data_IF_090050347097
#
_entry.id   IF_090050347097
#
_cell.length_a   1.000
_cell.length_b   1.000
_cell.length_c   1.000
_cell.angle_alpha   90.00
_cell.angle_beta   90.00
_cell.angle_gamma   90.00
#
_symmetry.space_group_name_H-M   'P 1'
#
loop_
_entity.id
_entity.type
_entity.pdbx_description
1 polymer ?
#
# COMPACT_ATOMS: atom_id res chain seq x y z
N UNK A 1 38.78 -6.23 -46.57
CA UNK A 1 36.97 -6.01 -46.26
C UNK A 1 36.86 -6.63 -44.68
N UNK A 2 36.55 -5.73 -44.34
CA UNK A 2 36.56 -6.10 -42.54
C UNK A 2 35.18 -6.29 -42.22
N UNK A 3 34.59 -7.67 -42.34
CA UNK A 3 33.15 -7.98 -41.65
C UNK A 3 33.21 -7.41 -40.57
N UNK A 4 32.14 -6.32 -40.09
CA UNK A 4 31.48 -6.42 -38.73
C UNK A 4 31.04 -7.17 -38.50
N UNK A 5 31.53 -7.80 -37.18
CA UNK A 5 30.76 -8.40 -36.56
C UNK A 5 29.64 -7.70 -35.89
N UNK A 6 28.32 -8.37 -36.31
CA UNK A 6 26.96 -8.19 -36.04
C UNK A 6 26.99 -8.42 -34.26
N UNK A 7 27.40 -7.59 -33.09
CA UNK A 7 27.10 -8.13 -32.33
C UNK A 7 25.52 -8.56 -31.66
N UNK A 8 25.47 -10.08 -31.41
CA UNK A 8 24.07 -10.46 -31.16
C UNK A 8 23.48 -9.64 -29.56
N UNK A 9 22.49 -8.71 -29.47
CA UNK A 9 21.92 -8.56 -28.14
C UNK A 9 21.34 -9.86 -27.85
N UNK A 10 21.92 -10.05 -26.63
CA UNK A 10 21.28 -11.01 -25.78
C UNK A 10 19.52 -10.52 -25.55
N UNK A 11 18.86 -11.58 -26.28
CA UNK A 11 16.74 -11.26 -25.69
C UNK A 11 16.67 -12.17 -24.81
N UNK A 12 16.44 -11.52 -23.64
CA UNK A 12 15.78 -12.02 -22.67
C UNK A 12 15.01 -11.17 -21.53
N UNK A 13 14.00 -11.67 -20.49
CA UNK A 13 13.13 -10.89 -20.07
C UNK A 13 14.18 -9.51 -19.12
N UNK A 14 13.44 -8.76 -18.86
CA UNK A 14 13.71 -7.94 -17.89
C UNK A 14 13.76 -8.08 -16.56
N UNK A 15 14.18 -8.55 -15.73
CA UNK A 15 14.21 -8.67 -14.55
C UNK A 15 13.35 -8.16 -13.49
N UNK A 16 11.63 -8.52 -13.47
CA UNK A 16 10.79 -7.99 -12.83
C UNK A 16 9.69 -7.38 -13.02
N UNK A 17 9.57 -7.46 -14.48
CA UNK A 17 9.24 -6.39 -15.77
C UNK A 17 7.97 -7.46 -16.45
N UNK A 18 7.21 -7.76 -16.10
CA UNK A 18 6.71 -9.14 -16.98
C UNK A 18 6.01 -8.29 -18.33
N UNK A 19 5.95 -9.43 -19.21
CA UNK A 19 5.64 -9.52 -20.44
C UNK A 19 4.51 -10.44 -21.05
N UNK A 20 3.01 -9.98 -20.85
CA UNK A 20 2.14 -11.20 -20.36
C UNK A 20 2.24 -11.75 -22.08
N UNK A 21 2.10 -13.06 -22.70
CA UNK A 21 1.30 -13.45 -23.53
C UNK A 21 -0.07 -12.84 -23.97
N UNK A 22 -0.81 -13.00 -25.32
CA UNK A 22 -1.76 -12.10 -25.51
C UNK A 22 -3.02 -13.61 -24.89
N UNK A 23 -3.08 -14.44 -24.54
CA UNK A 23 -3.54 -15.38 -24.07
C UNK A 23 -4.01 -14.76 -21.99
N UNK A 24 -2.58 -14.03 -21.49
CA UNK A 24 -2.55 -13.85 -20.56
C UNK A 24 -3.33 -12.06 -20.22
N UNK A 25 -2.72 -11.22 -21.28
CA UNK A 25 -3.15 -9.77 -21.78
C UNK A 25 -4.37 -10.28 -21.16
N UNK A 26 -5.13 -11.37 -22.04
CA UNK A 26 -6.93 -11.02 -22.78
C UNK A 26 -7.86 -11.52 -21.07
N UNK A 27 -6.93 -12.42 -19.92
CA UNK A 27 -7.52 -12.84 -18.99
C UNK A 27 -7.29 -11.20 -17.99
N UNK A 28 -5.84 -10.76 -17.72
CA UNK A 28 -5.89 -9.81 -17.24
C UNK A 28 -6.95 -8.20 -17.50
N UNK A 29 -6.66 -8.43 -18.77
CA UNK A 29 -8.17 -7.10 -19.00
C UNK A 29 -9.58 -7.29 -18.59
N UNK A 30 -9.92 -8.84 -18.68
CA UNK A 30 -11.01 -9.62 -18.22
C UNK A 30 -11.39 -8.71 -16.48
N UNK A 31 -10.26 -9.20 -15.79
CA UNK A 31 -10.32 -8.80 -14.80
C UNK A 31 -10.33 -7.20 -13.78
N UNK A 32 -9.64 -6.80 -15.08
CA UNK A 32 -9.36 -5.24 -14.69
C UNK A 32 -10.78 -4.61 -14.77
N UNK A 33 -11.48 -5.02 -16.26
CA UNK A 33 -12.59 -4.99 -16.63
C UNK A 33 -13.92 -4.81 -15.25
N UNK A 34 -13.74 -5.92 -14.97
CA UNK A 34 -14.21 -6.79 -13.81
C UNK A 34 -14.49 -5.47 -12.49
N UNK A 35 -13.29 -5.40 -12.19
CA UNK A 35 -12.58 -4.74 -11.10
C UNK A 35 -12.97 -3.13 -11.31
N UNK A 36 -12.72 -2.33 -12.54
CA UNK A 36 -14.04 -1.11 -12.84
C UNK A 36 -14.82 -1.06 -13.13
N UNK A 37 -15.53 -2.11 -13.34
CA UNK A 37 -16.87 -2.03 -13.76
C UNK A 37 -17.81 -2.16 -11.84
N UNK A 38 -16.97 -2.82 -11.26
CA UNK A 38 -17.48 -2.43 -9.81
C UNK A 38 -17.36 -1.26 -8.98
N UNK A 39 -16.29 -0.40 -9.09
CA UNK A 39 -16.08 0.64 -8.97
C UNK A 39 -16.66 1.84 -9.04
N UNK A 40 -17.28 1.74 -10.74
CA UNK A 40 -18.04 3.14 -11.55
C UNK A 40 -19.81 2.44 -10.79
N UNK A 41 -19.99 0.97 -10.25
CA UNK A 41 -20.94 1.11 -9.94
C UNK A 41 -21.25 1.39 -8.65
N UNK A 42 -20.18 1.70 -7.92
CA UNK A 42 -20.57 2.49 -6.44
C UNK A 42 -20.52 3.93 -6.75
N UNK A 43 -20.23 4.97 -7.88
CA UNK A 43 -20.00 5.91 -8.20
C UNK A 43 -18.56 6.65 -8.12
N UNK A 44 -17.41 5.73 -7.76
CA UNK A 44 -16.37 6.34 -7.65
C UNK A 44 -15.76 6.51 -9.54
N UNK A 45 -15.33 7.53 -9.81
CA UNK A 45 -14.97 8.61 -10.88
C UNK A 45 -13.70 7.54 -11.61
N UNK A 46 -13.09 7.75 -12.35
CA UNK A 46 -11.50 7.42 -12.98
C UNK A 46 -10.82 8.63 -12.65
N UNK A 47 -9.78 8.54 -12.36
CA UNK A 47 -8.64 9.33 -12.69
C UNK A 47 -7.16 8.58 -12.98
N UNK A 48 -6.30 9.50 -13.49
CA UNK A 48 -5.20 8.90 -13.93
C UNK A 48 -4.15 10.19 -13.62
N UNK A 49 -2.45 9.93 -13.16
CA UNK A 49 -1.65 10.69 -13.01
C UNK A 49 -0.72 10.35 -13.88
N UNK A 50 0.66 11.28 -13.74
CA UNK A 50 1.65 11.15 -14.33
C UNK A 50 2.39 9.95 -13.86
N UNK A 51 2.68 8.83 -14.78
CA UNK A 51 3.91 7.76 -14.34
C UNK A 51 4.92 8.57 -13.46
N UNK A 52 5.28 9.73 -13.68
CA UNK A 52 6.93 10.61 -13.03
C UNK A 52 6.21 11.45 -12.21
N UNK A 53 6.72 11.96 -10.77
CA UNK A 53 6.62 12.45 -9.79
C UNK A 53 7.79 13.40 -9.35
N UNK A 54 7.84 14.73 -8.73
CA UNK A 54 9.00 14.82 -8.34
C UNK A 54 9.60 14.11 -7.05
N UNK A 55 10.59 14.23 -7.12
CA UNK A 55 11.41 13.67 -5.91
C UNK A 55 11.03 13.76 -4.67
N UNK A 56 10.61 15.05 -4.26
CA UNK A 56 10.32 15.90 -3.19
C UNK A 56 8.97 15.52 -2.62
N UNK A 57 8.26 15.30 -3.47
CA UNK A 57 6.55 14.64 -3.92
C UNK A 57 6.74 13.31 -2.56
N UNK A 58 7.79 12.36 -3.82
CA UNK A 58 7.67 11.30 -3.23
C UNK A 58 8.14 10.83 -2.03
N UNK A 59 9.21 11.92 -1.75
CA UNK A 59 10.06 11.70 -0.44
C UNK A 59 8.94 12.39 0.65
N UNK A 60 8.61 13.37 0.96
CA UNK A 60 7.72 13.85 1.91
C UNK A 60 6.86 13.51 3.03
N UNK A 61 6.70 11.99 2.49
CA UNK A 61 6.08 11.07 3.58
C UNK A 61 7.03 9.92 3.81
N UNK A 62 7.85 9.65 2.71
CA UNK A 62 8.86 8.53 2.78
C UNK A 62 9.75 8.44 4.19
N UNK A 63 9.83 6.87 4.97
CA UNK A 63 10.62 6.62 5.88
C UNK A 63 11.81 6.26 5.10
N UNK A 64 13.15 5.77 5.62
CA UNK A 64 14.26 5.37 5.06
C UNK A 64 13.88 3.57 4.04
N UNK A 65 13.16 2.82 4.15
CA UNK A 65 12.75 2.03 3.65
C UNK A 65 12.09 2.77 2.41
N UNK A 66 10.83 3.30 2.32
CA UNK A 66 10.29 4.33 0.85
C UNK A 66 11.81 4.67 -0.42
N UNK A 67 12.20 5.42 0.16
CA UNK A 67 13.49 6.04 -0.96
C UNK A 67 14.56 4.69 -1.47
N UNK A 68 14.52 3.36 -0.53
CA UNK A 68 15.14 2.82 -1.44
C UNK A 68 14.22 1.79 -2.61
N UNK A 69 13.05 2.43 -2.77
CA UNK A 69 12.01 1.28 -3.67
C UNK A 69 11.92 2.45 -4.71
N UNK A 70 12.10 3.13 -4.96
CA UNK A 70 11.67 4.20 -5.75
C UNK A 70 13.09 4.54 -7.04
N UNK A 71 12.46 3.87 -8.33
CA UNK A 71 12.94 3.87 -9.83
C UNK A 71 13.11 5.94 -9.98
N UNK A 72 14.77 6.31 -10.33
CA UNK A 72 15.06 7.70 -10.34
C UNK A 72 15.21 7.78 -12.10
N UNK A 73 14.72 8.65 -12.59
CA UNK A 73 14.90 9.04 -13.75
C UNK A 73 15.95 10.19 -13.84
N UNK A 74 16.58 10.23 -15.22
CA UNK A 74 17.95 11.13 -14.94
C UNK A 74 17.46 11.61 -16.58
N UNK A 75 17.28 12.61 -16.67
CA UNK A 75 17.01 13.79 -17.79
C UNK A 75 18.14 13.53 -18.88
N UNK A 76 18.24 13.03 -20.50
CA UNK A 76 18.95 13.19 -21.08
C UNK A 76 18.76 14.67 -21.85
N UNK A 77 17.83 15.86 -21.58
CA UNK A 77 18.56 16.93 -21.88
C UNK A 77 17.65 17.74 -20.63
N UNK A 78 18.62 18.11 -19.70
CA UNK A 78 17.89 18.92 -18.82
C UNK A 78 18.39 20.44 -18.32
N UNK A 79 17.44 21.16 -18.09
CA UNK A 79 17.34 22.74 -18.17
C UNK A 79 18.32 23.39 -17.23
N UNK A 80 18.47 22.85 -16.06
CA UNK A 80 19.49 22.76 -15.53
C UNK A 80 20.31 21.35 -14.89
N UNK A 81 21.85 21.91 -13.91
CA UNK A 81 22.29 20.34 -13.53
C UNK A 81 21.13 19.85 -12.46
N UNK A 82 20.55 20.65 -11.57
CA UNK A 82 19.44 20.05 -10.63
C UNK A 82 18.43 19.68 -10.99
N UNK A 83 17.76 20.05 -12.27
CA UNK A 83 16.45 19.32 -13.63
C UNK A 83 17.08 17.90 -13.98
N UNK A 84 18.19 17.43 -13.77
CA UNK A 84 18.95 16.37 -14.27
C UNK A 84 18.55 15.18 -13.63
N UNK A 85 17.98 15.02 -12.59
CA UNK A 85 17.53 14.15 -11.86
C UNK A 85 16.15 14.61 -10.92
N UNK A 86 15.42 15.55 -11.13
CA UNK A 86 14.57 15.34 -10.24
C UNK A 86 13.13 14.95 -10.23
N UNK A 87 13.05 14.02 -11.22
CA UNK A 87 11.69 13.13 -10.92
C UNK A 87 11.97 11.77 -10.90
N UNK A 88 11.39 10.68 -10.50
CA UNK A 88 11.20 9.40 -10.16
C UNK A 88 9.69 9.01 -10.77
N UNK A 89 9.95 7.48 -11.13
CA UNK A 89 8.44 6.62 -11.40
C UNK A 89 7.92 6.55 -9.67
N UNK A 90 6.31 6.80 -10.36
CA UNK A 90 5.72 6.49 -8.73
C UNK A 90 5.09 5.43 -8.14
N UNK A 91 5.71 4.66 -7.08
CA UNK A 91 5.59 3.58 -6.44
C UNK A 91 4.15 2.84 -5.67
N UNK A 92 3.35 3.80 -5.74
CA UNK A 92 2.27 3.92 -5.41
C UNK A 92 1.07 4.78 -6.27
N UNK A 93 -0.33 4.82 -6.04
CA UNK A 93 -0.97 5.68 -6.28
C UNK A 93 -1.65 6.63 -5.17
N UNK A 94 -1.49 6.52 -4.05
CA UNK A 94 -1.95 7.36 -3.27
C UNK A 94 -0.92 8.68 -3.21
N UNK A 95 0.44 8.49 -2.86
CA UNK A 95 1.03 9.79 -2.71
C UNK A 95 0.67 10.57 -4.15
N UNK A 96 0.83 10.06 -5.54
CA UNK A 96 0.14 11.05 -6.80
C UNK A 96 -1.59 11.55 -6.47
N UNK A 97 -2.43 10.31 -5.69
CA UNK A 97 -3.24 11.21 -5.30
C UNK A 97 -3.64 12.39 -4.68
N UNK A 98 -2.72 12.27 -3.63
CA UNK A 98 -2.38 13.27 -2.41
C UNK A 98 -2.04 15.41 -3.29
N UNK A 99 -0.90 14.45 -4.12
CA UNK A 99 -0.15 15.61 -4.91
C UNK A 99 -1.58 15.98 -6.14
N UNK A 100 -2.40 15.47 -6.83
CA UNK A 100 -3.61 15.98 -7.78
C UNK A 100 -4.84 16.67 -6.96
N UNK A 101 -5.08 15.88 -6.17
CA UNK A 101 -6.36 16.70 -5.24
C UNK A 101 -5.78 18.30 -4.53
N UNK A 102 -4.32 17.78 -3.94
CA UNK A 102 -4.09 19.41 -3.71
C UNK A 102 -3.63 20.49 -5.01
N UNK A 103 -3.39 19.97 -6.01
CA UNK A 103 -3.06 21.15 -6.82
C UNK A 103 -4.68 20.98 -7.72
N UNK A 104 -5.69 20.17 -7.41
CA UNK A 104 -7.05 20.75 -8.15
C UNK A 104 -8.01 20.56 -7.55
N UNK A 105 -7.87 21.34 -5.94
CA UNK A 105 -8.52 21.38 -4.83
C UNK A 105 -9.97 22.05 -5.21
N UNK A 106 -9.43 23.25 -6.10
CA UNK A 106 -10.70 24.26 -6.33
C UNK A 106 -11.62 23.43 -7.79
N UNK A 107 -10.88 23.13 -8.40
CA UNK A 107 -12.13 22.13 -9.54
C UNK A 107 -12.49 21.03 -9.07
N UNK A 108 -12.55 20.29 -7.46
CA UNK A 108 -13.11 19.05 -7.45
C UNK A 108 -14.06 19.21 -6.28
N UNK A 109 -15.33 18.41 -6.51
CA UNK A 109 -16.17 18.31 -5.42
C UNK A 109 -16.29 17.40 -4.21
N UNK A 110 -16.29 17.88 -3.34
CA UNK A 110 -16.30 17.08 -1.93
C UNK A 110 -17.73 16.27 -1.80
N UNK A 111 -17.80 15.32 -0.88
CA UNK A 111 -16.56 14.14 -1.34
C UNK A 111 -16.28 13.58 -2.53
N UNK A 112 -14.94 14.06 -2.57
CA UNK A 112 -14.47 13.13 -4.04
C UNK A 112 -14.27 11.86 -4.32
N UNK A 113 -15.16 10.87 -4.87
CA UNK A 113 -14.88 9.47 -4.85
C UNK A 113 -13.77 9.12 -6.09
N UNK A 114 -12.96 8.69 -5.78
CA UNK A 114 -12.22 8.65 -7.33
C UNK A 114 -11.84 6.56 -7.36
N UNK A 115 -11.14 5.86 -8.78
CA UNK A 115 -10.94 4.95 -8.75
C UNK A 115 -9.47 5.28 -9.54
N UNK A 116 -8.61 4.57 -9.45
CA UNK A 116 -7.01 4.69 -10.43
C UNK A 116 -6.41 2.78 -10.76
N UNK A 117 -6.99 2.46 -12.02
CA UNK A 117 -6.25 1.66 -12.07
C UNK A 117 -5.09 1.62 -13.06
N UNK A 118 -4.13 1.72 -12.54
CA UNK A 118 -2.30 2.18 -13.04
C UNK A 118 -1.29 1.47 -12.83
N UNK A 119 -0.14 1.16 -13.72
CA UNK A 119 1.01 0.80 -13.59
C UNK A 119 1.60 1.35 -12.29
N UNK A 120 2.40 0.70 -11.27
CA UNK A 120 3.30 1.65 -10.18
C UNK A 120 4.54 1.02 -10.50
N UNK A 121 5.71 1.19 -10.16
CA UNK A 121 7.37 0.69 -9.64
C UNK A 121 8.03 0.58 -8.83
N UNK A 122 8.55 -0.27 -8.03
CA UNK A 122 9.39 -0.67 -7.06
C UNK A 122 10.64 -0.81 -7.47
N UNK A 123 11.86 -0.69 -6.91
CA UNK A 123 12.68 -0.66 -6.99
C UNK A 123 13.78 -1.72 -6.76
N UNK A 124 12.77 -2.88 -5.81
CA UNK A 124 13.18 -4.00 -4.33
C UNK A 124 14.03 -4.57 -5.49
N UNK A 125 14.39 -5.55 -4.87
CA UNK A 125 15.01 -6.93 -5.83
C UNK A 125 13.58 -7.79 -5.76
N UNK A 126 13.30 -8.63 -6.84
CA UNK A 126 12.26 -9.04 -7.16
C UNK A 126 11.82 -10.35 -6.28
N UNK A 127 10.87 -10.85 -6.00
CA UNK A 127 10.86 -12.27 -5.05
C UNK A 127 9.28 -12.27 -5.30
N UNK A 128 9.13 -14.14 -5.47
CA UNK A 128 7.90 -14.92 -5.52
C UNK A 128 6.36 -13.46 -5.93
N UNK A 129 6.08 -13.34 -6.64
CA UNK A 129 4.86 -12.53 -6.22
C UNK A 129 5.02 -10.84 -6.08
N UNK A 130 6.37 -10.51 -6.08
CA UNK A 130 6.79 -9.16 -5.78
C UNK A 130 7.32 -8.78 -7.45
N UNK A 131 6.54 -8.44 -8.22
CA UNK A 131 7.29 -7.94 -9.23
C UNK A 131 7.70 -6.04 -8.90
N UNK A 132 9.09 -6.14 -10.17
CA UNK A 132 9.38 -4.55 -10.43
C UNK A 132 8.44 -3.22 -10.54
N UNK A 133 7.26 -4.14 -11.78
CA UNK A 133 6.58 -3.36 -12.42
C UNK A 133 4.92 -4.30 -11.75
N UNK A 134 3.86 -3.55 -11.28
CA UNK A 134 2.95 -3.96 -11.55
C UNK A 134 1.68 -2.77 -11.63
N UNK A 135 0.47 -3.87 -11.69
CA UNK A 135 -0.82 -2.96 -11.60
C UNK A 135 -1.73 -2.75 -9.90
N UNK A 136 -1.57 -1.75 -9.79
CA UNK A 136 -2.24 -1.41 -8.44
C UNK A 136 -3.97 -0.76 -8.85
N UNK A 137 -4.87 -0.75 -8.02
CA UNK A 137 -6.29 -0.96 -8.42
C UNK A 137 -6.94 -0.16 -7.53
N UNK A 138 -6.88 1.23 -7.10
CA UNK A 138 -7.15 1.76 -5.75
C UNK A 138 -8.66 2.73 -5.81
N UNK A 139 -9.21 2.44 -4.63
CA UNK A 139 -10.13 2.83 -4.75
C UNK A 139 -10.11 4.62 -3.56
N UNK A 140 -10.64 5.48 -3.68
CA UNK A 140 -10.38 6.04 -2.55
C UNK A 140 -11.23 7.11 -2.46
N UNK A 141 -12.29 7.66 -0.92
CA UNK A 141 -13.03 8.79 -0.63
C UNK A 141 -12.50 9.86 -0.10
N UNK A 142 -12.41 11.04 -0.35
CA UNK A 142 -11.19 12.40 -0.05
C UNK A 142 -12.62 13.19 0.53
N UNK A 143 -12.27 13.29 1.43
CA UNK A 143 -13.57 14.52 2.51
C UNK A 143 -12.72 15.98 2.23
N UNK A 144 -13.79 16.93 2.72
CA UNK A 144 -13.27 18.28 2.64
C UNK A 144 -12.93 18.16 4.76
N UNK A 145 -12.34 17.97 4.92
CA UNK A 145 -12.33 17.86 6.99
C UNK A 145 -13.01 16.30 7.12
N UNK A 146 -14.11 16.39 7.88
CA UNK A 146 -14.89 15.17 8.22
C UNK A 146 -15.33 14.18 6.78
N UNK A 147 -15.28 12.80 7.47
CA UNK A 147 -16.08 12.12 6.62
C UNK A 147 -16.40 11.33 7.95
N UNK A 148 -17.54 10.89 7.69
CA UNK A 148 -18.40 9.91 8.05
C UNK A 148 -18.03 8.61 7.93
N UNK A 149 -18.03 8.07 9.18
CA UNK A 149 -18.24 6.20 9.45
C UNK A 149 -18.45 5.43 8.15
N UNK A 150 -19.64 6.09 7.42
CA UNK A 150 -20.22 5.17 6.42
C UNK A 150 -18.84 5.42 4.52
N UNK A 151 -18.40 6.37 5.01
CA UNK A 151 -17.38 6.16 3.65
C UNK A 151 -16.27 4.65 4.28
N UNK A 152 -15.50 4.69 5.06
CA UNK A 152 -15.36 3.53 5.87
C UNK A 152 -16.06 2.29 5.81
N UNK A 153 -16.99 2.05 6.05
CA UNK A 153 -18.25 1.41 5.98
C UNK A 153 -18.66 0.79 4.34
N UNK A 154 -18.33 1.38 3.10
CA UNK A 154 -18.49 1.20 1.74
C UNK A 154 -17.21 0.52 1.88
N UNK A 155 -16.12 0.49 2.02
CA UNK A 155 -14.80 0.33 1.41
C UNK A 155 -15.09 -1.46 1.21
N UNK A 156 -15.17 -2.03 2.65
CA UNK A 156 -15.34 -3.29 2.35
C UNK A 156 -16.53 -4.03 1.69
N UNK A 157 -17.89 -3.15 1.22
CA UNK A 157 -18.81 -3.61 0.53
C UNK A 157 -18.05 -3.25 -1.15
N UNK A 158 -17.34 -2.57 -1.13
CA UNK A 158 -17.01 -2.87 -2.72
C UNK A 158 -16.00 -3.86 -3.38
N UNK A 159 -15.24 -4.12 -1.93
CA UNK A 159 -13.84 -5.27 -2.16
C UNK A 159 -14.74 -6.58 -2.00
N UNK A 160 -15.71 -6.37 -1.37
CA UNK A 160 -17.25 -7.83 -1.16
C UNK A 160 -17.40 -8.41 -2.75
N UNK A 161 -17.78 -6.98 -3.24
CA UNK A 161 -18.32 -6.96 -4.39
C UNK A 161 -17.74 -7.40 -5.55
N UNK A 162 -16.32 -6.88 -5.66
CA UNK A 162 -14.98 -7.11 -6.71
C UNK A 162 -14.87 -8.86 -6.41
N UNK A 163 -14.63 -9.23 -5.06
CA UNK A 163 -13.61 -10.72 -5.00
C UNK A 163 -15.00 -11.95 -5.19
N UNK A 164 -16.09 -11.45 -4.72
CA UNK A 164 -17.63 -12.30 -5.36
C UNK A 164 -17.52 -12.41 -6.82
N UNK A 165 -17.22 -11.26 -7.79
CA UNK A 165 -17.84 -11.20 -8.95
C UNK A 165 -16.11 -11.90 -9.67
N UNK A 166 -15.30 -11.51 -9.41
CA UNK A 166 -14.01 -12.44 -9.66
C UNK A 166 -14.20 -13.79 -9.35
N UNK A 167 -15.09 -14.24 -8.67
CA UNK A 167 -15.33 -15.52 -8.15
C UNK A 167 -13.90 -16.20 -7.68
N UNK A 168 -13.06 -15.44 -6.58
CA UNK A 168 -12.29 -15.86 -5.93
C UNK A 168 -12.11 -17.36 -4.68
N UNK A 169 -13.39 -17.53 -4.80
CA UNK A 169 -13.91 -18.59 -3.42
C UNK A 169 -14.05 -17.88 -2.42
N UNK A 170 -13.70 -18.24 -1.26
CA UNK A 170 -13.75 -17.52 0.07
C UNK A 170 -12.68 -17.14 0.53
N UNK A 171 -13.11 -15.79 0.85
CA UNK A 171 -11.89 -14.32 1.58
C UNK A 171 -12.49 -14.15 2.85
N UNK A 172 -11.73 -13.12 3.53
CA UNK A 172 -11.80 -13.14 4.90
C UNK A 172 -11.91 -11.10 4.55
N UNK A 173 -12.34 -10.33 5.43
CA UNK A 173 -11.85 -9.14 5.05
C UNK A 173 -11.86 -8.77 6.58
N UNK A 174 -10.44 -8.69 7.14
CA UNK A 174 -9.92 -8.18 8.37
C UNK A 174 -10.15 -6.74 8.49
N UNK A 175 -10.47 -6.31 9.92
CA UNK A 175 -10.65 -4.83 9.70
C UNK A 175 -9.80 -4.78 11.70
N UNK A 176 -9.16 -3.33 11.11
CA UNK A 176 -8.34 -3.13 12.42
C UNK A 176 -8.51 -1.34 12.70
N UNK A 177 -8.35 -0.87 13.72
CA UNK A 177 -8.59 0.56 13.76
C UNK A 177 -7.13 0.77 14.54
N UNK A 178 -6.34 1.95 13.98
CA UNK A 178 -4.85 2.25 14.60
C UNK A 178 -5.26 2.76 15.93
N UNK A 179 -6.57 3.58 16.11
CA UNK A 179 -6.67 4.59 17.42
C UNK A 179 -7.06 3.15 18.58
N UNK A 180 -7.24 2.22 17.96
CA UNK A 180 -7.42 0.94 19.57
C UNK A 180 -6.28 0.72 19.79
N UNK A 181 -5.15 0.20 19.14
CA UNK A 181 -3.77 -0.47 19.03
C UNK A 181 -2.95 0.89 19.63
N UNK A 182 -3.22 2.16 19.34
CA UNK A 182 -2.46 2.89 19.98
C UNK A 182 -2.63 3.52 21.25
N UNK A 183 -3.96 3.26 21.79
CA UNK A 183 -4.45 3.79 22.84
C UNK A 183 -4.26 2.57 23.90
N UNK A 184 -4.14 1.14 23.02
CA UNK A 184 -4.10 -0.31 24.16
C UNK A 184 -2.33 -0.40 24.47
N UNK A 185 -1.55 0.47 23.61
CA UNK A 185 -0.04 0.60 24.16
C UNK A 185 0.07 1.64 24.65
N UNK A 186 -0.22 2.98 24.65
CA UNK A 186 -0.48 3.53 25.74
C UNK A 186 -0.95 3.34 27.25
N UNK A 187 -2.17 2.37 27.40
CA UNK A 187 -2.58 1.89 28.32
C UNK A 187 -1.52 1.12 29.07
N UNK A 188 -0.69 0.66 28.54
CA UNK A 188 0.51 -0.38 28.94
C UNK A 188 1.55 0.63 29.40
N UNK A 189 1.58 1.79 28.92
CA UNK A 189 2.54 2.72 29.40
C UNK A 189 3.45 2.55 28.22
N UNK A 190 3.50 2.36 27.44
CA UNK A 190 3.83 3.09 26.32
C UNK A 190 4.07 4.26 25.79
N UNK A 191 4.95 5.45 24.92
CA UNK A 191 4.72 6.35 24.98
C UNK A 191 4.72 7.24 23.44
N UNK A 192 3.97 6.23 23.13
CA UNK A 192 3.91 6.44 21.29
C UNK A 192 4.61 6.74 20.12
N UNK A 193 6.02 7.12 20.92
CA UNK A 193 6.84 7.16 19.83
C UNK A 193 7.76 6.02 19.33
N UNK A 194 7.17 4.84 19.99
CA UNK A 194 7.64 2.89 19.58
C UNK A 194 6.20 2.50 18.87
N UNK A 195 5.30 3.01 19.20
CA UNK A 195 3.85 2.38 18.41
C UNK A 195 4.11 1.78 17.14
N UNK A 196 4.41 2.11 16.57
CA UNK A 196 4.94 2.33 14.86
C UNK A 196 5.66 0.66 14.68
N UNK A 197 7.03 0.73 15.51
CA UNK A 197 7.59 0.38 15.67
C UNK A 197 7.24 -1.41 16.08
N UNK A 198 6.36 -1.26 17.23
CA UNK A 198 5.77 -2.29 18.09
C UNK A 198 4.98 -2.89 17.42
N UNK A 199 3.94 -2.63 16.61
CA UNK A 199 2.70 -2.56 15.67
C UNK A 199 3.40 -3.67 13.95
N UNK A 200 5.05 -2.89 13.80
CA UNK A 200 5.53 -3.58 12.70
C UNK A 200 6.16 -4.97 12.98
N UNK A 201 6.60 -5.24 14.08
CA UNK A 201 7.41 -6.20 15.02
C UNK A 201 5.84 -7.13 15.02
N UNK A 202 4.41 -6.94 15.83
CA UNK A 202 3.37 -7.55 15.98
C UNK A 202 2.83 -7.96 14.44
N UNK A 203 3.20 -7.42 13.52
CA UNK A 203 2.25 -7.95 12.22
C UNK A 203 2.95 -8.81 11.69
N UNK A 204 4.40 -9.41 12.48
CA UNK A 204 5.32 -10.40 11.91
C UNK A 204 4.86 -11.92 12.90
N UNK A 205 4.12 -12.00 13.50
CA UNK A 205 3.70 -12.71 15.03
C UNK A 205 3.07 -14.17 13.96
N UNK A 206 2.18 -13.51 12.89
CA UNK A 206 1.64 -14.79 12.08
C UNK A 206 2.66 -15.52 11.27
N UNK A 207 3.93 -14.93 10.63
CA UNK A 207 4.54 -15.56 9.77
C UNK A 207 6.20 -16.61 11.06
N UNK A 208 6.42 -15.34 12.33
CA UNK A 208 7.45 -15.96 12.71
C UNK A 208 6.86 -16.54 14.41
N UNK A 209 6.00 -16.50 14.79
CA UNK A 209 5.62 -16.26 15.63
C UNK A 209 6.14 -15.32 17.51
N UNK A 210 5.80 -15.50 18.17
CA UNK A 210 6.11 -14.64 19.35
C UNK A 210 7.43 -14.41 19.47
N UNK A 211 8.55 -15.30 19.43
CA UNK A 211 9.54 -14.70 19.87
C UNK A 211 10.62 -13.64 19.73
N UNK A 212 10.43 -13.26 18.14
CA UNK A 212 11.06 -12.17 17.72
C UNK A 212 10.35 -10.89 18.58
N UNK A 213 9.20 -11.08 18.65
CA UNK A 213 8.63 -9.66 19.29
C UNK A 213 8.24 -9.67 20.62
N UNK A 214 8.88 -10.79 21.58
CA UNK A 214 9.34 -10.95 23.05
C UNK A 214 10.91 -10.18 22.97
N UNK A 215 11.56 -10.66 22.05
CA UNK A 215 12.74 -10.16 21.76
C UNK A 215 12.91 -8.76 21.70
N UNK A 216 12.11 -7.87 20.71
CA UNK A 216 12.23 -6.84 20.57
C UNK A 216 11.83 -5.82 21.42
N UNK A 217 10.86 -6.30 22.19
CA UNK A 217 9.95 -5.27 23.68
C UNK A 217 11.35 -5.50 24.60
N UNK A 218 11.86 -7.05 24.36
CA UNK A 218 12.75 -6.93 26.02
C UNK A 218 13.67 -6.04 26.08
N UNK A 219 14.61 -6.34 24.52
CA UNK A 219 15.95 -5.01 23.99
C UNK A 219 15.40 -3.98 24.36
N UNK A 220 13.73 -3.40 23.98
CA UNK A 220 13.41 -2.19 23.99
C UNK A 220 13.31 -1.46 25.81
N UNK A 221 13.65 -2.36 26.83
CA UNK A 221 13.14 -2.07 27.97
C UNK A 221 11.59 -2.59 28.75
N UNK A 222 10.73 -3.21 27.75
CA UNK A 222 9.92 -3.47 28.14
C UNK A 222 9.85 -4.32 29.30
N UNK A 223 9.54 -4.41 30.17
CA UNK A 223 9.09 -5.30 31.50
C UNK A 223 8.10 -6.73 30.61
N UNK A 224 7.77 -7.55 31.38
CA UNK A 224 7.08 -9.32 31.25
C UNK A 224 5.78 -8.61 31.32
N UNK A 225 5.10 -7.59 32.37
CA UNK A 225 3.68 -7.24 31.80
C UNK A 225 3.71 -6.32 30.40
N UNK A 226 3.93 -5.67 30.31
CA UNK A 226 4.13 -4.87 28.83
C UNK A 226 4.06 -6.18 27.82
N UNK A 227 4.80 -6.81 27.97
CA UNK A 227 4.83 -7.82 26.91
C UNK A 227 3.64 -8.97 26.42
N UNK A 228 3.57 -9.88 27.72
CA UNK A 228 2.34 -10.55 28.42
C UNK A 228 0.86 -9.35 27.43
N UNK A 229 0.94 -8.47 27.73
CA UNK A 229 0.03 -7.43 27.26
C UNK A 229 -0.22 -7.16 25.74
N UNK A 230 0.73 -6.84 25.41
CA UNK A 230 0.95 -7.12 23.78
C UNK A 230 0.56 -8.20 23.13
N UNK A 231 1.21 -9.46 23.39
CA UNK A 231 0.53 -10.77 23.06
C UNK A 231 -0.56 -11.02 23.02
N UNK A 232 -0.74 -11.05 24.18
CA UNK A 232 -2.51 -11.15 25.03
C UNK A 232 -3.72 -10.49 24.11
N UNK A 233 -2.88 -9.22 23.08
CA UNK A 233 -4.08 -8.48 22.42
C UNK A 233 -3.63 -8.98 20.63
N UNK A 234 -2.44 -9.47 20.54
CA UNK A 234 -2.51 -9.71 19.49
C UNK A 234 -3.02 -11.35 19.01
N UNK A 235 -2.99 -11.77 20.11
CA UNK A 235 -3.61 -13.23 20.03
C UNK A 235 -4.77 -12.96 20.60
N UNK A 236 -5.55 -12.52 20.29
CA UNK A 236 -6.89 -12.25 21.32
C UNK A 236 -8.00 -12.58 19.96
N UNK A 237 -8.48 -13.64 20.52
CA UNK A 237 -9.61 -14.22 19.61
C UNK A 237 -11.39 -14.71 20.36
N UNK A 238 -12.16 -14.21 19.35
CA UNK A 238 -13.76 -13.80 19.87
C UNK A 238 -14.34 -12.94 18.90
N UNK A 239 -15.94 -12.98 18.99
CA UNK A 239 -16.53 -11.51 18.44
C UNK A 239 -16.28 -10.54 18.99
N UNK A 240 -16.78 -9.57 18.38
CA UNK A 240 -16.57 -7.89 19.00
C UNK A 240 -16.79 -7.96 20.70
N UNK A 241 -17.90 -8.35 20.44
CA UNK A 241 -18.19 -8.43 22.21
C UNK A 241 -17.69 -9.20 22.99
N UNK A 242 -17.41 -10.40 22.85
CA UNK A 242 -16.04 -10.71 23.91
C UNK A 242 -14.86 -10.32 24.10
N UNK A 243 -13.99 -10.10 22.85
CA UNK A 243 -12.95 -9.34 22.86
C UNK A 243 -13.12 -7.94 23.56
N UNK A 244 -14.14 -7.01 23.68
CA UNK A 244 -14.55 -5.61 24.41
C UNK A 244 -14.70 -6.05 25.36
N UNK A 245 -15.85 -7.12 25.77
CA UNK A 245 -15.91 -7.29 27.34
C UNK A 245 -14.69 -7.77 28.17
N UNK A 246 -13.38 -8.90 27.26
CA UNK A 246 -11.87 -9.25 28.06
C UNK A 246 -11.40 -7.93 28.12
N UNK A 247 -11.09 -6.77 26.95
CA UNK A 247 -10.37 -5.68 27.42
C UNK A 247 -11.27 -4.79 28.35
N UNK A 248 -12.76 -4.80 28.86
CA UNK A 248 -12.77 -3.69 30.02
C UNK A 248 -12.91 -4.36 31.57
N UNK A 249 -12.30 -5.73 31.64
CA UNK A 249 -12.15 -6.45 32.26
C UNK A 249 -10.76 -6.45 33.36
N UNK A 250 -10.05 -5.56 32.16
CA UNK A 250 -8.54 -5.48 32.43
C UNK A 250 -8.49 -4.18 33.34
#
# INVERSE_FOLDING_TARGET
MCAKQKESVAVGPISGFPEWTPAERILEQRMLDTIRASFERYGFSPIETSSVERNDVLTAKGGSETERQIYRLTSLHPQSAADARDYSLHFDLTVPLARYVAQRYGDLVFPFRRYQIQKVWRGERPQQGRFREFTQCDIDIVGDGQLSLMADAEIPAVISEVFTRLDIGNFCIRISNRKILTGYLEYLGFDGRETADILREADKIERQGTDPVREYLSKGGADQSKIDGILDLVQAEGSSQELLENLKAR
#
